data_IF_863781188828
#
_entry.id   IF_863781188828
#
_cell.length_a   1.000
_cell.length_b   1.000
_cell.length_c   1.000
_cell.angle_alpha   90.00
_cell.angle_beta   90.00
_cell.angle_gamma   90.00
#
_symmetry.space_group_name_H-M   'P 1'
#
loop_
_entity.id
_entity.type
_entity.pdbx_description
1 polymer ?
#
# COMPACT_ATOMS: atom_id res chain seq x y z
N UNK A 1 -48.55 -28.70 -41.18
CA UNK A 1 -47.39 -28.75 -41.00
C UNK A 1 -47.61 -26.98 -39.84
N UNK A 2 -47.95 -27.52 -38.53
CA UNK A 2 -48.00 -26.05 -38.11
C UNK A 2 -46.16 -25.55 -37.95
N UNK A 3 -46.32 -24.52 -37.76
CA UNK A 3 -44.93 -24.22 -36.87
C UNK A 3 -45.21 -23.49 -35.55
N UNK A 4 -45.00 -23.73 -34.67
CA UNK A 4 -45.25 -23.38 -33.39
C UNK A 4 -44.27 -22.29 -32.98
N UNK A 5 -44.35 -20.54 -33.22
CA UNK A 5 -43.16 -19.84 -32.94
C UNK A 5 -42.84 -19.67 -31.34
N UNK A 6 -41.63 -20.06 -30.94
CA UNK A 6 -41.37 -20.29 -29.41
C UNK A 6 -40.53 -18.58 -29.33
N UNK A 7 -41.70 -17.78 -28.79
CA UNK A 7 -41.26 -16.00 -28.41
C UNK A 7 -40.81 -16.45 -27.21
N UNK A 8 -39.28 -16.63 -27.04
CA UNK A 8 -38.43 -16.01 -26.25
C UNK A 8 -38.80 -14.92 -25.72
N UNK A 9 -39.20 -14.68 -24.42
CA UNK A 9 -39.14 -13.63 -23.43
C UNK A 9 -37.93 -13.04 -23.11
N UNK A 10 -37.41 -12.33 -23.61
CA UNK A 10 -36.08 -11.77 -22.99
C UNK A 10 -36.63 -10.53 -21.68
N UNK A 11 -36.70 -11.50 -20.60
CA UNK A 11 -36.15 -10.57 -19.16
C UNK A 11 -35.15 -9.81 -19.44
N UNK A 12 -35.10 -8.67 -19.31
CA UNK A 12 -34.57 -7.48 -18.94
C UNK A 12 -33.38 -8.23 -17.61
N UNK A 13 -32.10 -8.73 -17.84
CA UNK A 13 -31.16 -8.41 -16.55
C UNK A 13 -31.16 -7.19 -16.44
N UNK A 14 -31.91 -7.10 -14.64
CA UNK A 14 -31.69 -5.87 -13.88
C UNK A 14 -29.96 -5.55 -13.29
N UNK A 15 -29.58 -5.16 -14.07
CA UNK A 15 -27.93 -4.50 -14.07
C UNK A 15 -27.93 -4.00 -12.82
N UNK A 16 -27.36 -4.96 -11.31
CA UNK A 16 -27.35 -4.31 -10.49
C UNK A 16 -26.35 -3.62 -10.62
N UNK A 17 -26.27 -2.25 -10.39
CA UNK A 17 -25.49 -0.97 -10.06
C UNK A 17 -25.24 -0.98 -8.36
N UNK A 18 -23.69 -1.88 -8.35
CA UNK A 18 -23.51 -1.82 -6.77
C UNK A 18 -23.09 -0.45 -6.84
N UNK A 19 -23.66 0.35 -5.80
CA UNK A 19 -22.96 1.38 -5.37
C UNK A 19 -22.10 1.39 -4.56
N UNK A 20 -21.37 1.41 -5.11
CA UNK A 20 -19.78 1.38 -3.80
C UNK A 20 -19.74 2.57 -3.06
N UNK A 21 -19.57 2.18 -1.31
CA UNK A 21 -19.80 3.16 -0.71
C UNK A 21 -18.84 3.39 -0.84
N UNK A 22 -18.57 5.32 0.22
CA UNK A 22 -17.88 5.78 0.34
C UNK A 22 -16.29 4.81 0.60
N UNK A 23 -16.76 4.18 2.08
CA UNK A 23 -15.60 3.90 2.69
C UNK A 23 -15.15 3.19 1.84
N UNK A 24 -15.76 2.42 0.93
CA UNK A 24 -15.11 0.78 0.44
C UNK A 24 -14.27 1.85 -0.79
N UNK A 25 -14.99 2.91 -1.40
CA UNK A 25 -13.84 3.97 -2.25
C UNK A 25 -12.76 4.61 -1.81
N UNK A 26 -12.49 4.83 -0.50
CA UNK A 26 -11.31 5.15 0.55
C UNK A 26 -10.27 3.88 1.05
N UNK A 27 -11.12 2.83 0.87
CA UNK A 27 -10.18 1.26 1.04
C UNK A 27 -9.80 1.26 -0.49
N UNK A 28 -10.35 1.02 -1.60
CA UNK A 28 -9.77 1.04 -2.65
C UNK A 28 -8.69 1.45 -2.76
N UNK A 29 -8.81 3.04 -2.83
CA UNK A 29 -7.54 3.66 -3.04
C UNK A 29 -6.67 3.70 -2.37
N UNK A 30 -6.65 3.11 -0.52
CA UNK A 30 -5.24 3.24 0.41
C UNK A 30 -4.76 1.90 -0.59
N UNK A 31 -5.37 0.99 -1.25
CA UNK A 31 -4.60 -0.69 -1.20
C UNK A 31 -3.66 0.29 -2.57
N UNK A 32 -4.34 1.17 -3.62
CA UNK A 32 -3.61 1.08 -4.66
C UNK A 32 -2.47 2.40 -4.28
N UNK A 33 -2.64 2.92 -3.18
CA UNK A 33 -1.26 4.07 -2.46
C UNK A 33 -0.52 2.86 -1.90
N UNK A 34 -1.09 1.34 -1.47
CA UNK A 34 -0.16 0.61 -0.47
C UNK A 34 1.01 0.35 -1.76
N UNK A 35 0.39 -0.14 -2.48
CA UNK A 35 0.69 -0.79 -4.17
C UNK A 35 2.11 0.17 -4.72
N UNK A 36 1.39 1.25 -5.23
CA UNK A 36 2.25 2.49 -5.36
C UNK A 36 3.58 2.58 -4.29
N UNK A 37 3.67 2.70 -3.01
CA UNK A 37 4.16 3.15 -2.44
C UNK A 37 5.50 1.45 -1.90
N UNK A 38 4.62 0.46 -2.20
CA UNK A 38 5.65 -0.98 -2.09
C UNK A 38 6.25 -1.14 -3.53
N UNK A 39 5.93 -0.58 -4.75
CA UNK A 39 6.71 -0.08 -5.87
C UNK A 39 7.97 0.55 -6.10
N UNK A 40 7.88 1.83 -5.51
CA UNK A 40 8.21 3.05 -5.05
C UNK A 40 9.55 2.38 -4.38
N UNK A 41 9.46 1.79 -3.15
CA UNK A 41 10.11 1.48 -2.02
C UNK A 41 11.30 0.51 -3.13
N UNK A 42 11.11 -0.79 -4.03
CA UNK A 42 11.34 -1.59 -4.86
C UNK A 42 12.63 -0.65 -5.80
N UNK A 43 11.51 0.08 -6.46
CA UNK A 43 12.69 1.05 -7.42
C UNK A 43 13.60 1.24 -6.49
N UNK A 44 13.64 2.68 -5.61
CA UNK A 44 14.61 3.11 -4.74
C UNK A 44 15.73 2.00 -3.91
N UNK A 45 15.18 0.92 -3.74
CA UNK A 45 16.44 -0.17 -3.49
C UNK A 45 17.46 -0.54 -4.37
N UNK A 46 16.18 -0.98 -5.59
CA UNK A 46 17.26 -1.36 -6.97
C UNK A 46 18.14 -0.06 -7.32
N UNK A 47 17.94 0.79 -7.26
CA UNK A 47 18.77 2.03 -7.41
C UNK A 47 20.11 2.52 -6.56
N UNK A 48 19.56 2.13 -5.66
CA UNK A 48 20.88 2.19 -3.92
C UNK A 48 21.78 1.36 -4.64
N UNK A 49 21.46 0.10 -5.24
CA UNK A 49 22.36 -1.06 -5.57
C UNK A 49 23.33 -0.76 -6.71
N UNK A 50 22.50 -0.29 -7.39
CA UNK A 50 23.31 -0.27 -8.76
C UNK A 50 24.45 1.26 -8.82
N UNK A 51 24.16 2.01 -8.13
CA UNK A 51 24.76 3.34 -7.92
C UNK A 51 25.98 3.25 -7.34
N UNK A 52 26.11 2.75 -6.33
CA UNK A 52 27.13 2.32 -5.37
C UNK A 52 28.13 1.15 -5.68
N UNK A 53 28.80 1.36 -6.48
CA UNK A 53 30.57 1.06 -6.85
C UNK A 53 31.24 1.13 -5.98
N UNK A 54 31.10 2.01 -4.72
CA UNK A 54 31.50 2.41 -4.26
C UNK A 54 31.42 2.03 -2.48
N UNK A 55 31.54 0.33 -2.67
CA UNK A 55 32.03 -0.47 -1.06
C UNK A 55 31.79 -0.70 -0.15
N UNK A 56 30.77 0.37 0.52
CA UNK A 56 30.41 0.46 2.08
C UNK A 56 28.91 0.28 2.49
N UNK A 57 28.00 0.00 1.25
CA UNK A 57 26.90 -0.59 1.73
C UNK A 57 26.59 -2.07 1.26
N UNK A 58 27.54 -2.23 0.29
CA UNK A 58 27.33 -3.57 -0.81
C UNK A 58 27.26 -4.41 0.11
N UNK A 59 28.31 -4.91 1.29
CA UNK A 59 28.50 -5.59 1.95
C UNK A 59 27.22 -6.24 2.67
N UNK A 60 26.44 -5.88 3.19
CA UNK A 60 25.23 -6.11 3.95
C UNK A 60 23.67 -6.59 2.65
N UNK A 61 24.42 -7.06 1.35
CA UNK A 61 23.19 -7.61 0.48
C UNK A 61 24.28 -8.54 -0.72
N UNK A 62 25.66 -8.65 -0.33
CA UNK A 62 26.56 -9.55 -0.79
C UNK A 62 26.49 -11.16 -0.40
N UNK A 63 26.31 -11.89 -1.00
CA UNK A 63 26.50 -13.57 -0.67
C UNK A 63 27.99 -13.74 0.05
N UNK A 64 28.30 -14.73 0.44
CA UNK A 64 29.87 -14.76 0.88
C UNK A 64 30.73 -15.29 -0.31
N UNK A 65 29.83 -15.16 -1.63
CA UNK A 65 31.11 -15.27 -2.85
C UNK A 65 30.95 -14.00 -3.44
N UNK A 66 30.27 -12.65 -2.77
CA UNK A 66 30.31 -11.59 -3.11
C UNK A 66 29.45 -10.86 -4.35
N UNK A 67 28.61 -11.91 -4.36
CA UNK A 67 27.36 -11.90 -5.22
C UNK A 67 26.23 -10.80 -4.71
N UNK A 68 25.20 -10.25 -5.45
CA UNK A 68 24.18 -9.58 -5.28
C UNK A 68 23.06 -10.77 -4.52
N UNK A 69 23.21 -10.78 -3.54
CA UNK A 69 21.89 -11.56 -2.89
C UNK A 69 20.28 -10.70 -2.77
N UNK A 70 19.45 -10.95 -3.94
CA UNK A 70 18.57 -10.74 -4.33
C UNK A 70 17.79 -10.72 -2.67
N UNK A 71 16.76 -9.32 -2.01
CA UNK A 71 16.04 -9.90 -1.15
C UNK A 71 14.75 -10.59 -1.51
N UNK A 72 15.04 -11.70 -0.86
CA UNK A 72 13.94 -13.02 -1.03
C UNK A 72 12.70 -12.26 0.12
N UNK A 73 13.16 -11.39 0.80
CA UNK A 73 11.51 -10.50 1.64
C UNK A 73 11.87 -9.27 1.70
N UNK A 74 11.35 -8.95 0.02
CA UNK A 74 11.37 -7.07 -0.17
C UNK A 74 10.22 -6.49 1.30
N UNK A 75 10.38 -5.38 1.57
CA UNK A 75 10.09 -4.45 2.44
C UNK A 75 8.84 -4.04 1.49
N UNK A 76 7.37 -4.19 1.82
CA UNK A 76 6.12 -3.91 1.45
C UNK A 76 5.16 -2.91 2.09
N UNK A 77 4.44 -1.97 1.51
CA UNK A 77 3.26 -1.45 1.77
C UNK A 77 1.85 -2.01 2.72
N UNK A 78 0.85 -2.15 3.59
CA UNK A 78 -0.31 -2.54 3.74
C UNK A 78 -1.01 -1.60 4.86
N UNK A 79 -2.28 -1.94 5.38
CA UNK A 79 -2.97 -1.01 6.06
C UNK A 79 -3.81 -1.93 7.29
N UNK A 80 -3.85 -1.36 8.66
CA UNK A 80 -4.30 -1.85 9.62
C UNK A 80 -5.67 -1.48 9.23
N UNK A 81 -6.92 -1.82 9.39
CA UNK A 81 -8.47 -1.26 9.62
C UNK A 81 -8.56 -1.11 10.83
N UNK A 82 -8.70 -0.08 11.33
CA UNK A 82 -8.85 0.20 12.56
C UNK A 82 -10.34 1.29 12.20
N UNK A 83 -10.61 1.41 13.63
CA UNK A 83 -12.27 1.91 13.98
C UNK A 83 -13.03 2.91 13.26
N UNK A 84 -11.87 4.22 13.16
CA UNK A 84 -11.74 5.48 12.41
C UNK A 84 -10.69 5.30 10.78
N UNK A 85 -9.50 4.98 11.41
CA UNK A 85 -8.39 5.07 10.33
C UNK A 85 -7.87 3.69 9.77
N UNK A 86 -7.44 3.91 8.79
CA UNK A 86 -6.43 2.94 8.15
C UNK A 86 -5.19 3.56 8.09
N UNK A 87 -4.73 2.25 9.57
CA UNK A 87 -3.58 2.45 9.20
C UNK A 87 -2.22 2.01 8.43
N UNK A 88 -1.72 2.74 7.21
CA UNK A 88 -0.71 2.61 6.72
C UNK A 88 0.70 2.16 7.51
N UNK A 89 0.67 0.93 7.50
CA UNK A 89 2.48 0.15 7.53
C UNK A 89 3.20 -0.10 6.75
N UNK A 90 4.53 -0.14 7.09
CA UNK A 90 5.26 -0.53 6.20
C UNK A 90 5.92 -2.11 6.96
N UNK A 91 6.05 -3.11 6.37
CA UNK A 91 6.22 -4.72 6.77
C UNK A 91 7.58 -4.76 6.08
N UNK A 92 8.32 -4.80 7.37
CA UNK A 92 9.53 -5.45 7.22
C UNK A 92 9.78 -7.04 7.22
N UNK A 93 10.62 -7.71 6.88
CA UNK A 93 10.92 -9.18 6.77
C UNK A 93 12.04 -8.89 8.66
N UNK A 94 11.68 -10.43 9.18
CA UNK A 94 12.39 -10.66 10.51
C UNK A 94 12.68 -11.86 10.79
N UNK A 95 13.82 -13.02 10.56
CA UNK A 95 13.63 -13.98 10.36
C UNK A 95 13.07 -13.93 12.19
N UNK A 96 13.80 -13.50 13.32
CA UNK A 96 13.10 -13.97 14.88
C UNK A 96 12.39 -13.07 15.29
N UNK A 97 11.04 -12.55 14.16
CA UNK A 97 10.53 -11.73 14.81
C UNK A 97 8.89 -12.61 15.44
N UNK A 98 8.68 -12.13 17.01
CA UNK A 98 7.75 -12.54 17.72
C UNK A 98 6.96 -11.49 18.15
N UNK A 99 7.52 -9.95 17.81
CA UNK A 99 6.52 -8.62 18.16
C UNK A 99 6.18 -8.60 16.75
N UNK A 100 4.91 -7.51 16.74
CA UNK A 100 4.70 -6.53 15.26
C UNK A 100 4.27 -6.89 14.04
N UNK A 101 3.66 -8.55 14.60
CA UNK A 101 2.56 -9.03 13.73
C UNK A 101 1.26 -9.05 13.38
N UNK A 102 1.00 -8.80 12.45
CA UNK A 102 -0.52 -8.88 11.79
C UNK A 102 -0.67 -9.95 11.40
N UNK A 103 -2.37 -10.21 11.52
CA UNK A 103 -2.73 -11.51 11.65
C UNK A 103 -2.86 -12.21 9.89
N UNK A 104 -2.82 -11.22 8.70
CA UNK A 104 -2.96 -11.36 7.53
C UNK A 104 -1.79 -11.06 6.86
N UNK A 105 -0.27 -11.14 7.75
CA UNK A 105 1.46 -10.36 6.89
C UNK A 105 1.58 -12.43 6.83
N UNK A 106 2.28 -12.23 6.07
CA UNK A 106 3.10 -13.70 5.50
C UNK A 106 4.24 -13.98 6.72
N UNK A 107 4.44 -15.25 7.07
CA UNK A 107 5.38 -15.51 8.02
C UNK A 107 6.84 -14.77 7.85
N UNK A 108 6.98 -14.09 9.21
CA UNK A 108 8.30 -13.86 8.66
C UNK A 108 8.28 -11.90 8.83
N UNK A 109 6.87 -11.88 8.48
CA UNK A 109 6.73 -10.02 8.10
C UNK A 109 6.16 -9.25 9.89
N UNK A 110 6.90 -8.60 9.82
CA UNK A 110 6.46 -7.42 10.85
C UNK A 110 6.41 -6.18 10.51
N UNK A 111 4.36 -5.45 11.14
CA UNK A 111 4.59 -3.87 11.20
C UNK A 111 5.64 -3.19 11.51
N UNK A 112 7.08 -3.27 10.94
CA UNK A 112 7.84 -2.14 11.57
C UNK A 112 7.55 -0.40 11.90
N UNK A 113 6.72 0.25 11.16
CA UNK A 113 6.48 1.47 11.48
C UNK A 113 4.95 2.06 10.33
N UNK A 114 4.52 3.40 10.88
CA UNK A 114 3.71 3.81 10.64
C UNK A 114 3.57 4.61 9.61
N UNK A 115 3.36 4.72 8.29
CA UNK A 115 3.63 5.36 7.50
C UNK A 115 2.63 6.58 7.19
N UNK A 116 1.56 6.03 7.47
CA UNK A 116 -0.13 7.18 7.21
C UNK A 116 -0.83 6.91 7.92
N UNK A 117 -2.11 8.10 8.34
CA UNK A 117 -3.18 7.26 8.84
C UNK A 117 -4.52 7.88 7.45
N UNK A 118 -5.45 7.31 7.24
CA UNK A 118 -6.24 7.53 6.41
C UNK A 118 -7.90 7.82 6.90
N UNK A 119 -8.55 8.66 6.92
CA UNK A 119 -9.71 8.46 7.63
C UNK A 119 -10.75 7.67 6.65
N UNK A 120 -11.23 6.61 7.45
CA UNK A 120 -12.29 5.73 6.12
C UNK A 120 -13.29 6.12 5.78
N UNK A 121 -14.17 7.66 6.71
CA UNK A 121 -15.47 8.51 6.13
C UNK A 121 -15.15 9.93 5.31
N UNK A 122 -13.95 10.28 5.12
CA UNK A 122 -13.62 11.27 4.76
C UNK A 122 -12.65 11.43 3.47
N UNK A 123 -11.88 10.14 3.64
CA UNK A 123 -10.30 10.37 2.77
C UNK A 123 -9.10 11.09 3.41
N UNK A 124 -8.92 11.19 4.03
CA UNK A 124 -8.19 12.67 4.37
C UNK A 124 -7.00 11.86 5.18
N UNK A 125 -5.97 12.29 4.30
CA UNK A 125 -4.45 11.63 4.50
C UNK A 125 -3.55 12.54 5.33
N UNK A 126 -3.15 11.65 6.67
CA UNK A 126 -2.72 12.54 7.80
C UNK A 126 -1.58 11.65 7.76
N UNK A 127 0.23 12.72 8.24
CA UNK A 127 0.97 11.85 8.92
C UNK A 127 1.01 10.98 10.20
N UNK A 128 1.69 10.31 10.43
CA UNK A 128 2.31 9.46 11.34
C UNK A 128 2.14 10.46 12.98
N UNK A 129 1.64 11.05 13.85
CA UNK A 129 2.56 10.98 14.73
C UNK A 129 3.17 9.97 15.81
N UNK A 130 2.13 9.24 15.44
CA UNK A 130 2.96 7.63 16.52
C UNK A 130 2.51 6.29 15.98
N UNK A 131 2.48 5.56 16.57
CA UNK A 131 2.06 3.88 16.10
C UNK A 131 0.30 4.23 16.58
N UNK A 132 -0.42 4.97 16.76
CA UNK A 132 -1.66 5.06 17.21
C UNK A 132 -2.28 6.18 17.37
N UNK A 133 -1.35 7.32 16.74
CA UNK A 133 -2.18 8.49 16.57
C UNK A 133 -1.47 9.31 15.15
N UNK A 134 -2.33 9.89 14.45
CA UNK A 134 -2.12 10.95 13.44
C UNK A 134 -1.62 11.76 13.72
N UNK A 135 -0.53 12.88 12.97
CA UNK A 135 -0.69 13.89 13.30
C UNK A 135 -1.45 15.08 13.19
N UNK A 136 -1.76 16.16 13.98
CA UNK A 136 -2.24 17.15 13.41
C UNK A 136 -2.28 17.66 12.11
N UNK A 137 -3.39 17.96 11.78
CA UNK A 137 -3.88 18.95 10.16
C UNK A 137 -3.56 17.83 8.72
N UNK A 138 -4.44 17.50 8.02
CA UNK A 138 -5.12 16.64 6.97
C UNK A 138 -3.62 16.92 5.61
N UNK A 139 -3.14 16.44 5.51
CA UNK A 139 -1.79 16.46 4.53
C UNK A 139 -2.37 16.76 2.67
N UNK A 140 -3.37 15.25 2.74
CA UNK A 140 -4.06 15.41 1.19
C UNK A 140 -5.69 14.47 1.79
N UNK A 141 -6.37 15.01 0.58
CA UNK A 141 -8.00 14.01 0.49
C UNK A 141 -8.01 13.09 -0.49
N UNK A 142 -7.52 11.91 -0.19
CA UNK A 142 -7.01 10.86 -1.29
C UNK A 142 -8.68 10.44 -2.23
N UNK A 143 -9.68 10.85 -2.00
CA UNK A 143 -10.74 10.83 -3.16
C UNK A 143 -10.53 12.11 -4.11
N UNK A 144 -10.41 13.07 -3.63
CA UNK A 144 -10.62 14.72 -4.27
C UNK A 144 -8.75 14.81 -5.04
N UNK A 145 -8.09 14.37 -4.18
CA UNK A 145 -6.14 14.30 -4.53
C UNK A 145 -5.54 13.36 -5.11
N UNK A 146 -6.65 12.23 -5.83
CA UNK A 146 -6.00 10.96 -6.16
C UNK A 146 -5.19 10.65 -6.69
N UNK A 147 -4.74 11.23 -8.04
CA UNK A 147 -3.37 11.26 -8.94
C UNK A 147 -2.51 12.17 -8.24
N UNK A 148 -2.90 13.24 -7.22
CA UNK A 148 -1.52 13.93 -7.14
C UNK A 148 -0.90 12.81 -5.85
N UNK A 149 -1.78 12.52 -5.10
CA UNK A 149 -1.70 11.61 -3.64
C UNK A 149 -0.19 10.18 -4.64
N UNK A 150 -0.51 9.51 -5.21
CA UNK A 150 -0.14 8.59 -5.61
C UNK A 150 1.05 9.23 -6.82
N UNK A 151 0.85 9.57 -7.21
CA UNK A 151 2.43 10.42 -8.01
C UNK A 151 3.16 11.07 -7.72
N UNK A 152 3.28 11.89 -6.11
CA UNK A 152 3.91 12.31 -4.62
C UNK A 152 4.41 10.72 -4.32
N UNK A 153 3.65 9.89 -3.67
CA UNK A 153 4.23 8.70 -3.37
C UNK A 153 5.08 7.88 -3.97
N UNK A 154 4.44 7.50 -5.45
CA UNK A 154 5.82 6.60 -6.34
C UNK A 154 6.86 7.36 -6.57
N UNK A 155 7.22 9.30 -6.22
CA UNK A 155 7.98 9.38 -6.66
C UNK A 155 8.94 9.89 -5.29
N UNK A 156 8.53 9.33 -3.81
CA UNK A 156 9.23 9.21 -2.56
C UNK A 156 9.77 7.97 -2.03
N UNK A 157 10.02 7.15 -2.84
CA UNK A 157 10.63 5.80 -2.51
C UNK A 157 10.36 5.33 -1.45
N UNK A 158 8.92 5.40 -1.18
CA UNK A 158 8.38 4.91 0.65
C UNK A 158 8.64 5.69 1.99
N UNK A 159 9.12 6.84 1.59
CA UNK A 159 10.26 7.48 3.07
C UNK A 159 9.11 8.04 3.71
N UNK A 160 8.07 8.81 2.54
CA UNK A 160 6.93 9.45 3.18
C UNK A 160 7.56 11.29 3.42
N UNK A 161 8.21 11.66 2.35
CA UNK A 161 8.44 12.52 2.36
C UNK A 161 7.69 14.00 1.72
N UNK A 162 6.71 13.27 1.08
CA UNK A 162 5.58 13.76 0.28
C UNK A 162 4.29 14.15 1.43
N UNK A 163 4.48 13.90 3.01
CA UNK A 163 3.37 13.78 3.71
C UNK A 163 4.15 15.21 4.50
N UNK A 164 5.42 15.65 4.41
CA UNK A 164 5.86 17.14 5.03
C UNK A 164 5.33 18.08 3.87
N UNK A 165 4.48 18.84 4.81
CA UNK A 165 3.94 20.04 4.17
C UNK A 165 4.12 20.70 5.26
#
# INVERSE_FOLDING_TARGET
>A
FNFIIIRLLNKPTKQMTTTTTQTEQVQKLAEQLCETLTEARAGWMKKIRFDKEDGNYSKLYLDENGNYKPEDHPDYFTFIIGKRYLKVVVMEYKDDAQFGRINAAPAGYVAASVHAFIDKNTGDVFKAAAWSSPAKGVRYNILTQTETVLKRAGNDGGFGYYLYR
#
